data_IF_772732377406
#
_entry.id   IF_772732377406
#
_cell.length_a   1.000
_cell.length_b   1.000
_cell.length_c   1.000
_cell.angle_alpha   90.00
_cell.angle_beta   90.00
_cell.angle_gamma   90.00
#
_symmetry.space_group_name_H-M   'P 1'
#
loop_
_entity.id
_entity.type
_entity.pdbx_description
1 polymer ?
#
# COMPACT_ATOMS: atom_id res chain seq x y z
N UNK A 1 -11.52 -30.45 -34.34
CA UNK A 1 -12.33 -30.73 -33.57
C UNK A 1 -12.14 -30.28 -32.09
N UNK A 2 -11.25 -31.23 -31.55
CA UNK A 2 -10.52 -30.76 -29.92
C UNK A 2 -10.23 -29.25 -29.39
N UNK A 3 -9.67 -28.91 -30.20
CA UNK A 3 -9.21 -27.40 -30.27
C UNK A 3 -10.45 -26.00 -30.18
N UNK A 4 -11.61 -26.32 -30.84
CA UNK A 4 -12.80 -25.66 -30.72
C UNK A 4 -13.58 -25.63 -29.63
N UNK A 5 -13.84 -27.71 -29.12
CA UNK A 5 -14.05 -27.42 -27.76
C UNK A 5 -13.44 -27.00 -26.55
N UNK A 6 -12.29 -26.98 -26.77
CA UNK A 6 -11.38 -26.67 -25.56
C UNK A 6 -11.60 -24.48 -25.48
N UNK A 7 -11.61 -23.67 -26.67
CA UNK A 7 -12.02 -22.76 -26.97
C UNK A 7 -13.15 -22.27 -26.45
N UNK A 8 -14.58 -23.70 -26.97
CA UNK A 8 -15.76 -22.84 -26.88
C UNK A 8 -15.71 -23.09 -24.81
N UNK A 9 -14.92 -24.31 -24.12
CA UNK A 9 -14.91 -24.32 -23.28
C UNK A 9 -14.80 -22.84 -22.25
N UNK A 10 -13.54 -22.55 -22.74
CA UNK A 10 -12.83 -21.27 -22.02
C UNK A 10 -13.77 -20.50 -22.05
N UNK A 11 -14.94 -19.61 -23.25
CA UNK A 11 -15.10 -18.64 -23.58
C UNK A 11 -16.39 -19.18 -22.76
N UNK A 12 -16.87 -20.29 -22.45
CA UNK A 12 -18.39 -20.48 -21.65
C UNK A 12 -17.81 -20.69 -20.05
N UNK A 13 -17.07 -20.75 -19.75
CA UNK A 13 -16.01 -20.72 -18.15
C UNK A 13 -16.12 -18.91 -17.66
N UNK A 14 -15.78 -18.92 -18.72
CA UNK A 14 -15.16 -16.97 -18.62
C UNK A 14 -16.21 -15.96 -18.63
N UNK A 15 -17.42 -16.61 -19.36
CA UNK A 15 -18.82 -16.05 -19.39
C UNK A 15 -19.58 -16.19 -17.68
N UNK A 16 -19.28 -17.24 -17.65
CA UNK A 16 -20.37 -18.08 -16.76
C UNK A 16 -19.51 -17.09 -14.98
N UNK A 17 -18.83 -17.47 -14.88
CA UNK A 17 -17.28 -16.35 -14.27
C UNK A 17 -17.49 -15.19 -14.29
N UNK A 18 -17.53 -14.17 -15.17
CA UNK A 18 -18.10 -12.98 -15.06
C UNK A 18 -19.83 -12.61 -14.91
N UNK A 19 -20.63 -13.46 -14.84
CA UNK A 19 -22.20 -13.76 -14.32
C UNK A 19 -22.40 -13.91 -13.30
N UNK A 20 -21.40 -14.75 -12.51
CA UNK A 20 -21.07 -14.26 -11.02
C UNK A 20 -20.58 -14.39 -10.12
N UNK A 21 -19.57 -13.24 -10.99
CA UNK A 21 -19.28 -11.89 -10.52
C UNK A 21 -20.43 -10.74 -10.27
N UNK A 22 -21.08 -10.84 -11.44
CA UNK A 22 -22.21 -9.57 -11.43
C UNK A 22 -23.69 -9.66 -10.55
N UNK A 23 -23.52 -11.18 -10.13
CA UNK A 23 -24.66 -11.39 -9.59
C UNK A 23 -24.85 -11.88 -7.96
N UNK A 24 -23.21 -11.71 -7.70
CA UNK A 24 -22.55 -12.16 -6.34
C UNK A 24 -23.04 -10.96 -5.24
N UNK A 25 -23.99 -10.88 -4.41
CA UNK A 25 -24.42 -10.28 -3.10
C UNK A 25 -23.58 -10.34 -1.76
N UNK A 26 -23.04 -11.17 -2.01
CA UNK A 26 -22.08 -11.94 -0.61
C UNK A 26 -20.57 -11.77 -1.27
N UNK A 27 -20.06 -11.02 0.01
CA UNK A 27 -18.65 -11.70 -0.30
C UNK A 27 -17.62 -12.95 -0.45
N UNK A 28 -18.34 -14.00 0.44
CA UNK A 28 -18.26 -15.44 0.06
C UNK A 28 -17.81 -15.91 -1.67
N UNK A 29 -19.24 -15.42 -2.19
CA UNK A 29 -19.03 -15.86 -3.76
C UNK A 29 -18.05 -15.38 -3.96
N UNK A 30 -17.67 -13.86 -4.04
CA UNK A 30 -16.35 -12.77 -4.98
C UNK A 30 -14.92 -13.74 -4.71
N UNK A 31 -15.05 -14.54 -3.11
CA UNK A 31 -13.68 -15.01 -3.08
C UNK A 31 -13.09 -16.41 -3.62
N UNK A 32 -14.61 -16.95 -3.62
CA UNK A 32 -14.39 -18.30 -4.35
C UNK A 32 -14.42 -18.05 -6.25
N UNK A 33 -14.57 -16.89 -6.58
CA UNK A 33 -14.70 -16.46 -7.64
C UNK A 33 -13.32 -16.10 -8.35
N UNK A 34 -12.50 -15.18 -7.56
CA UNK A 34 -11.09 -14.81 -7.54
C UNK A 34 -10.74 -15.81 -7.12
N UNK A 35 -10.61 -16.79 -6.50
CA UNK A 35 -9.88 -18.44 -6.54
C UNK A 35 -9.58 -19.05 -7.89
N UNK A 36 -10.73 -19.01 -8.10
CA UNK A 36 -11.09 -20.27 -9.53
C UNK A 36 -10.44 -19.38 -10.64
N UNK A 37 -9.98 -18.25 -10.71
CA UNK A 37 -9.66 -17.32 -11.92
C UNK A 37 -8.27 -17.37 -12.77
N UNK A 38 -7.54 -17.79 -11.43
CA UNK A 38 -5.88 -17.88 -11.87
C UNK A 38 -5.86 -19.24 -12.91
N UNK A 39 -6.81 -20.16 -12.32
CA UNK A 39 -7.21 -21.96 -13.09
C UNK A 39 -7.45 -21.50 -14.16
N UNK A 40 -8.31 -21.22 -14.64
CA UNK A 40 -8.95 -20.80 -15.81
C UNK A 40 -7.74 -19.48 -16.44
N UNK A 41 -7.22 -18.56 -16.20
CA UNK A 41 -6.06 -17.92 -16.54
C UNK A 41 -4.85 -18.69 -17.34
N UNK A 42 -4.56 -19.71 -16.09
CA UNK A 42 -3.38 -20.56 -16.73
C UNK A 42 -3.71 -21.65 -17.68
N UNK A 43 -5.46 -22.30 -17.82
CA UNK A 43 -5.80 -22.53 -19.00
C UNK A 43 -5.91 -21.82 -20.05
N UNK A 44 -5.96 -20.52 -20.24
CA UNK A 44 -6.10 -19.92 -21.21
C UNK A 44 -4.53 -19.91 -21.54
N UNK A 45 -3.75 -19.38 -20.83
CA UNK A 45 -2.40 -19.43 -21.61
C UNK A 45 -1.68 -20.20 -21.84
N UNK A 46 -2.00 -21.62 -21.72
CA UNK A 46 -1.57 -22.73 -22.13
C UNK A 46 -2.05 -22.70 -23.58
N UNK A 47 -3.56 -22.15 -23.74
CA UNK A 47 -4.21 -22.55 -25.22
C UNK A 47 -3.32 -21.43 -26.00
N UNK A 48 -3.15 -20.33 -25.47
CA UNK A 48 -2.10 -19.68 -26.69
C UNK A 48 -1.12 -19.72 -26.60
N UNK A 49 0.07 -20.17 -25.97
CA UNK A 49 1.14 -20.72 -26.39
C UNK A 49 1.26 -21.97 -26.60
N UNK A 50 0.50 -22.43 -27.21
CA UNK A 50 0.90 -23.69 -28.01
C UNK A 50 0.13 -23.19 -29.63
N UNK A 51 -0.87 -22.01 -29.55
CA UNK A 51 -0.78 -21.16 -31.11
C UNK A 51 0.35 -20.27 -31.35
N UNK A 52 1.18 -19.96 -30.20
CA UNK A 52 2.54 -19.61 -30.24
C UNK A 52 3.91 -19.62 -31.25
N UNK A 53 3.48 -21.06 -30.98
CA UNK A 53 4.81 -21.73 -30.93
C UNK A 53 5.03 -22.17 -32.80
N UNK A 54 4.14 -21.41 -33.90
CA UNK A 54 4.50 -21.79 -35.23
C UNK A 54 5.11 -20.67 -35.84
N UNK A 55 5.53 -19.72 -35.77
CA UNK A 55 6.33 -18.97 -35.47
C UNK A 55 7.90 -18.21 -35.75
N UNK A 56 8.63 -19.26 -35.80
CA UNK A 56 10.25 -19.13 -36.06
C UNK A 56 10.67 -19.39 -37.61
N UNK A 57 10.81 -17.29 -37.90
CA UNK A 57 11.70 -17.75 -39.09
C UNK A 57 13.20 -18.39 -38.91
N UNK A 58 13.27 -19.64 -39.52
CA UNK A 58 14.86 -19.67 -39.88
C UNK A 58 15.62 -18.74 -40.37
N UNK A 59 16.60 -18.26 -39.87
CA UNK A 59 17.79 -17.58 -39.76
C UNK A 59 18.60 -18.54 -39.61
N UNK A 60 19.23 -19.30 -41.04
CA UNK A 60 20.74 -19.90 -40.65
C UNK A 60 21.33 -18.80 -40.60
N UNK A 61 22.42 -19.06 -39.57
CA UNK A 61 23.79 -18.22 -39.28
C UNK A 61 24.76 -18.76 -39.58
N UNK A 62 24.95 -18.36 -41.19
CA UNK A 62 26.10 -18.35 -42.09
C UNK A 62 27.62 -18.03 -41.06
N UNK A 63 28.13 -19.26 -41.28
CA UNK A 63 29.64 -19.11 -40.96
C UNK A 63 30.47 -18.19 -40.90
N UNK A 64 30.56 -17.07 -39.60
CA UNK A 64 31.76 -16.07 -40.22
C UNK A 64 33.08 -16.17 -39.58
N UNK A 65 33.82 -16.81 -40.44
CA UNK A 65 35.70 -16.88 -40.06
C UNK A 65 36.71 -15.55 -39.62
N UNK A 66 37.57 -15.41 -38.66
CA UNK A 66 37.64 -14.41 -38.30
C UNK A 66 38.98 -13.98 -39.15
N UNK A 67 39.54 -12.73 -39.63
CA UNK A 67 40.60 -12.20 -40.16
C UNK A 67 40.79 -10.27 -39.67
N UNK A 68 41.07 -9.57 -39.98
CA UNK A 68 41.88 -9.02 -38.64
C UNK A 68 41.31 -7.18 -38.98
N UNK A 69 41.65 -6.41 -37.82
CA UNK A 69 41.82 -5.35 -37.85
C UNK A 69 41.86 -4.27 -38.78
N UNK A 70 40.78 -3.61 -38.96
CA UNK A 70 42.12 -1.78 -39.52
C UNK A 70 40.93 -0.57 -39.44
N UNK A 71 40.84 0.01 -38.81
CA UNK A 71 40.89 1.66 -38.61
C UNK A 71 39.30 1.99 -38.79
N UNK A 72 39.41 2.53 -37.48
CA UNK A 72 38.17 3.83 -37.14
C UNK A 72 38.09 5.04 -38.14
N UNK A 73 36.63 4.78 -38.35
CA UNK A 73 36.02 6.56 -38.87
C UNK A 73 34.96 6.60 -37.84
N UNK A 74 34.64 8.01 -37.43
CA UNK A 74 33.44 8.69 -36.59
C UNK A 74 32.32 8.61 -37.29
N UNK A 75 31.08 7.55 -36.78
CA UNK A 75 29.96 7.17 -37.06
C UNK A 75 29.06 8.40 -36.05
N UNK A 76 28.63 9.19 -37.11
CA UNK A 76 27.07 10.31 -37.07
C UNK A 76 26.68 9.34 -35.31
N UNK A 77 26.15 9.50 -34.62
CA UNK A 77 25.49 9.47 -33.18
C UNK A 77 24.04 9.87 -34.10
N UNK A 78 23.25 9.46 -34.34
CA UNK A 78 22.12 8.80 -34.77
C UNK A 78 21.30 7.93 -33.48
N UNK A 79 20.97 8.14 -32.95
CA UNK A 79 20.04 7.79 -31.52
C UNK A 79 19.59 6.67 -32.17
N UNK A 80 19.98 5.69 -32.29
CA UNK A 80 18.91 4.55 -32.57
C UNK A 80 18.84 3.63 -31.36
N UNK A 81 17.43 4.12 -30.53
CA UNK A 81 17.58 3.62 -29.76
C UNK A 81 16.70 2.16 -30.06
N UNK A 82 17.28 0.97 -29.27
CA UNK A 82 17.44 -0.38 -29.61
C UNK A 82 16.07 -0.46 -29.45
N UNK A 83 15.35 -1.32 -30.28
CA UNK A 83 13.80 -1.83 -30.17
C UNK A 83 13.96 -2.60 -29.31
N UNK A 84 14.74 -3.40 -28.77
CA UNK A 84 15.52 -3.95 -27.10
C UNK A 84 15.08 -3.17 -26.31
N UNK A 85 15.44 -1.99 -26.10
CA UNK A 85 15.16 -1.61 -24.64
C UNK A 85 13.95 -0.74 -24.79
N UNK A 86 13.28 -0.35 -26.09
CA UNK A 86 12.43 0.00 -25.67
C UNK A 86 11.03 -0.95 -25.30
N UNK A 87 11.52 -2.40 -25.85
CA UNK A 87 10.80 -3.86 -24.83
C UNK A 87 10.47 -3.96 -23.61
N UNK A 88 12.16 -3.55 -23.20
CA UNK A 88 12.41 -3.65 -21.77
C UNK A 88 12.26 -2.66 -20.86
N UNK A 89 11.54 -1.37 -21.32
CA UNK A 89 10.99 -0.50 -20.40
C UNK A 89 9.95 -0.05 -20.73
N UNK A 90 8.78 -0.57 -21.36
CA UNK A 90 7.80 -0.95 -21.82
C UNK A 90 7.38 -2.24 -20.84
N UNK A 91 7.82 -3.53 -20.69
CA UNK A 91 8.03 -4.25 -19.59
C UNK A 91 8.08 -4.05 -18.12
N UNK A 92 9.31 -2.88 -17.98
CA UNK A 92 9.52 -2.79 -16.82
C UNK A 92 8.21 -1.57 -16.23
N UNK A 93 7.69 -0.52 -17.14
CA UNK A 93 6.71 0.46 -16.71
C UNK A 93 5.65 -0.11 -16.61
N UNK A 94 4.98 -1.12 -17.41
CA UNK A 94 3.81 -1.86 -17.42
C UNK A 94 4.05 -3.09 -16.23
N UNK A 95 5.18 -3.95 -15.69
CA UNK A 95 5.23 -4.71 -14.58
C UNK A 95 5.35 -3.58 -13.42
N UNK A 96 6.10 -2.50 -13.52
CA UNK A 96 6.12 -1.70 -11.98
C UNK A 96 4.52 -0.86 -12.30
N UNK A 97 4.03 -0.13 -12.88
CA UNK A 97 2.83 0.29 -12.78
C UNK A 97 1.38 -0.68 -12.08
N UNK A 98 1.52 -1.95 -12.80
CA UNK A 98 0.63 -2.82 -12.59
C UNK A 98 0.37 -3.11 -10.83
N UNK A 99 2.20 -3.67 -10.63
CA UNK A 99 2.42 -3.56 -9.38
C UNK A 99 1.96 -2.86 -8.53
N UNK A 100 2.20 -1.64 -8.39
CA UNK A 100 1.69 -0.29 -7.80
C UNK A 100 0.07 -0.08 -7.87
N UNK A 101 -0.78 -0.50 -8.59
CA UNK A 101 -1.98 -0.25 -8.87
C UNK A 101 -2.51 -1.78 -7.95
N UNK A 102 -2.06 -2.56 -8.24
CA UNK A 102 -2.54 -4.11 -7.50
C UNK A 102 -2.41 -3.69 -5.93
N UNK A 103 -1.21 -3.11 -5.83
CA UNK A 103 -0.75 -3.08 -4.54
C UNK A 103 -1.92 -1.50 -3.66
N UNK A 104 -2.26 -0.57 -4.74
CA UNK A 104 -3.09 0.27 -4.31
C UNK A 104 -4.59 -0.39 -3.59
N UNK A 105 -4.69 -1.34 -4.69
CA UNK A 105 -6.00 -2.05 -4.69
C UNK A 105 -6.24 -2.71 -3.00
N UNK A 106 -5.23 -3.60 -2.46
CA UNK A 106 -5.09 -4.47 -1.90
C UNK A 106 -4.82 -4.18 0.00
N UNK A 107 -3.79 -2.66 -0.40
CA UNK A 107 -3.60 -1.56 0.81
C UNK A 107 -4.43 -1.37 0.98
N UNK A 108 -5.26 -0.75 0.49
CA UNK A 108 -6.52 -0.10 1.54
C UNK A 108 -7.75 -1.77 2.43
N UNK A 109 -7.19 -2.51 1.86
CA UNK A 109 -7.90 -3.77 2.59
C UNK A 109 -6.96 -4.13 3.57
N UNK A 110 -6.16 -4.27 3.13
CA UNK A 110 -4.77 -4.53 5.08
C UNK A 110 -5.07 -3.28 5.77
N UNK A 111 -5.17 -2.60 5.64
CA UNK A 111 -5.38 -1.15 6.65
C UNK A 111 -6.14 -1.79 7.76
N UNK A 112 -7.89 -2.43 6.86
CA UNK A 112 -8.94 -2.33 7.68
C UNK A 112 -8.30 -4.16 8.81
N UNK A 113 -7.84 -4.80 8.06
CA UNK A 113 -7.51 -6.09 8.70
C UNK A 113 -6.66 -6.02 9.84
N UNK A 114 -5.49 -5.24 9.53
CA UNK A 114 -3.95 -5.01 10.29
C UNK A 114 -4.26 -4.05 11.20
N UNK A 115 -4.87 -2.79 10.99
CA UNK A 115 -5.18 -2.03 12.33
C UNK A 115 -6.63 -2.37 13.11
N UNK A 116 -6.68 -2.69 14.31
CA UNK A 116 -7.68 -2.82 14.76
C UNK A 116 -8.59 -1.47 15.12
N UNK A 117 -9.48 -1.59 14.24
CA UNK A 117 -10.44 -0.22 14.33
C UNK A 117 -10.76 0.48 15.44
N UNK A 118 -9.77 1.72 15.49
CA UNK A 118 -9.91 2.67 16.70
C UNK A 118 -11.36 2.80 16.75
N UNK A 119 -12.13 3.33 17.95
CA UNK A 119 -13.15 2.97 18.31
C UNK A 119 -13.95 4.45 17.92
N UNK A 120 -14.46 3.48 16.36
CA UNK A 120 -15.67 4.98 16.13
C UNK A 120 -16.66 4.68 17.20
N UNK A 121 -16.46 5.81 18.07
CA UNK A 121 -17.66 6.48 19.12
C UNK A 121 -19.02 6.95 18.19
N UNK A 122 -19.99 5.63 18.70
CA UNK A 122 -20.82 5.95 18.68
C UNK A 122 -21.29 6.16 19.80
N UNK A 123 -22.67 7.38 20.20
CA UNK A 123 -22.68 7.68 21.11
C UNK A 123 -24.04 6.64 21.56
N UNK A 124 -24.06 5.50 22.11
CA UNK A 124 -25.18 4.61 22.76
C UNK A 124 -25.65 4.85 24.32
N UNK A 125 -27.22 5.16 23.59
CA UNK A 125 -28.40 6.01 24.37
C UNK A 125 -28.86 4.79 24.55
N UNK A 126 -28.58 4.34 25.90
CA UNK A 126 -29.25 2.81 26.99
C UNK A 126 -28.56 1.82 27.28
N UNK A 127 -28.49 1.79 28.53
CA UNK A 127 -28.55 0.90 29.33
C UNK A 127 -27.31 0.09 29.99
N UNK A 128 -26.99 0.29 30.90
CA UNK A 128 -26.82 -1.20 31.72
C UNK A 128 -25.70 -1.67 31.98
N UNK A 129 -24.21 -1.53 31.25
CA UNK A 129 -23.30 -2.71 31.15
C UNK A 129 -22.21 -2.17 32.38
N UNK A 130 -21.87 -3.10 33.15
CA UNK A 130 -20.39 -2.29 34.14
C UNK A 130 -19.20 -2.07 33.17
N UNK A 131 -19.40 -1.03 33.50
CA UNK A 131 -18.57 -0.07 32.73
C UNK A 131 -16.96 -0.80 33.18
N UNK A 132 -16.43 -2.04 32.42
CA UNK A 132 -15.20 -2.50 32.51
C UNK A 132 -14.34 -1.59 31.58
N UNK A 133 -14.08 -0.07 31.35
CA UNK A 133 -13.57 0.96 31.05
C UNK A 133 -12.65 1.97 32.00
N UNK A 134 -11.59 1.16 32.63
CA UNK A 134 -10.40 2.57 33.15
C UNK A 134 -9.91 3.54 32.19
N UNK A 135 -10.95 3.97 31.33
CA UNK A 135 -10.55 5.04 30.65
C UNK A 135 -8.88 5.55 31.33
N UNK A 136 -8.30 5.45 29.72
CA UNK A 136 -7.12 6.02 29.86
C UNK A 136 -6.66 7.16 30.29
N UNK A 137 -5.53 7.89 31.25
CA UNK A 137 -5.29 8.87 31.88
C UNK A 137 -5.45 10.03 31.07
N UNK A 138 -4.97 9.63 29.62
CA UNK A 138 -5.12 10.99 28.30
C UNK A 138 -6.39 10.67 27.59
N UNK A 139 -7.47 9.52 27.92
CA UNK A 139 -8.60 9.96 27.26
C UNK A 139 -9.16 11.31 27.36
N UNK A 140 -9.95 11.64 26.83
CA UNK A 140 -10.21 12.91 26.40
C UNK A 140 -9.62 14.35 26.16
N UNK A 141 -8.51 13.88 25.85
CA UNK A 141 -7.62 15.08 25.67
C UNK A 141 -7.55 15.25 23.80
N UNK A 142 -6.89 16.18 23.15
CA UNK A 142 -7.11 16.66 21.72
C UNK A 142 -5.74 17.04 21.42
N UNK A 143 -5.47 17.01 20.82
CA UNK A 143 -3.88 17.63 20.17
C UNK A 143 -4.98 19.25 19.30
N UNK A 144 -4.24 20.05 19.95
CA UNK A 144 -4.24 21.65 19.70
C UNK A 144 -2.99 22.49 19.18
N UNK A 145 -1.82 22.12 19.63
CA UNK A 145 -1.09 22.67 19.06
C UNK A 145 0.44 21.90 18.85
N UNK A 146 1.16 21.83 17.05
CA UNK A 146 2.36 21.49 16.60
C UNK A 146 3.55 22.15 16.84
N UNK A 147 4.63 21.76 17.29
CA UNK A 147 5.91 22.41 17.41
C UNK A 147 7.07 21.61 16.91
N UNK A 148 7.31 21.66 15.82
CA UNK A 148 8.51 20.85 14.83
C UNK A 148 10.07 21.86 14.76
N UNK A 149 10.52 21.74 15.58
CA UNK A 149 11.83 22.16 15.72
C UNK A 149 12.57 21.43 15.92
N UNK A 150 13.80 21.71 17.05
CA UNK A 150 15.45 20.97 16.69
C UNK A 150 14.43 19.53 17.89
N UNK A 151 13.58 20.16 18.96
CA UNK A 151 12.82 19.02 19.94
C UNK A 151 11.64 19.40 19.44
N UNK A 152 10.78 18.41 19.06
CA UNK A 152 9.03 18.47 18.73
C UNK A 152 8.11 18.32 19.87
N UNK A 153 7.40 19.22 19.82
CA UNK A 153 6.29 19.33 20.84
C UNK A 153 4.82 19.56 20.69
N UNK A 154 4.37 18.55 20.96
CA UNK A 154 2.95 18.36 21.23
C UNK A 154 2.23 18.31 22.11
N UNK A 155 0.94 19.82 22.02
CA UNK A 155 0.49 20.23 23.04
C UNK A 155 -1.06 19.63 23.24
N UNK A 156 -1.34 19.24 23.99
CA UNK A 156 -3.30 18.70 24.28
C UNK A 156 -3.75 18.84 25.10
N UNK A 157 -4.95 19.65 24.86
CA UNK A 157 -6.10 20.26 25.61
C UNK A 157 -7.25 19.34 26.01
N UNK A 158 -7.87 19.19 27.20
CA UNK A 158 -9.38 18.48 27.13
C UNK A 158 -10.40 19.43 27.49
N UNK A 159 -11.51 19.13 27.29
CA UNK A 159 -12.77 20.00 27.49
C UNK A 159 -13.06 20.88 28.31
N UNK A 160 -12.55 20.38 29.97
CA UNK A 160 -12.06 20.80 31.08
C UNK A 160 -11.34 22.72 30.72
N UNK A 161 -9.85 22.16 30.19
CA UNK A 161 -9.11 22.61 29.66
C UNK A 161 -7.80 22.29 30.89
N UNK A 162 -7.69 20.91 31.03
CA UNK A 162 -6.99 20.51 31.44
C UNK A 162 -5.27 20.39 30.24
N UNK A 163 -4.95 20.15 30.16
CA UNK A 163 -3.69 19.95 29.25
C UNK A 163 -2.41 18.68 29.51
N UNK A 164 -1.72 18.98 28.73
CA UNK A 164 -0.62 18.02 28.55
C UNK A 164 0.36 18.51 27.61
N UNK A 165 1.92 18.27 27.52
CA UNK A 165 2.73 18.68 26.52
C UNK A 165 2.93 16.94 26.13
N UNK A 166 3.54 16.71 24.81
CA UNK A 166 4.86 15.80 25.12
C UNK A 166 5.69 16.68 24.47
N UNK A 167 6.70 16.45 24.79
CA UNK A 167 8.45 16.71 24.33
C UNK A 167 9.28 15.31 23.80
N UNK A 168 9.02 15.07 22.75
CA UNK A 168 9.78 14.16 21.52
C UNK A 168 11.24 14.92 21.10
N UNK A 169 12.12 13.77 21.64
CA UNK A 169 13.76 14.13 20.77
C UNK A 169 13.90 13.11 20.09
N UNK A 170 14.31 13.83 18.71
CA UNK A 170 14.35 13.02 17.74
C UNK A 170 15.69 12.56 17.40
N UNK A 171 17.02 12.94 18.28
CA UNK A 171 18.22 12.40 18.53
C UNK A 171 18.31 11.04 19.30
N UNK A 172 17.64 11.24 20.75
CA UNK A 172 17.43 10.10 21.58
C UNK A 172 16.02 8.98 21.15
N UNK A 173 15.16 9.39 20.59
CA UNK A 173 13.85 8.70 20.55
C UNK A 173 13.25 8.83 21.27
N UNK A 174 13.69 9.57 22.55
CA UNK A 174 12.84 9.91 24.16
C UNK A 174 11.30 10.99 23.89
N UNK A 175 10.75 10.33 24.71
CA UNK A 175 9.25 11.32 24.74
C UNK A 175 9.54 11.35 26.14
N UNK A 176 9.14 12.67 26.72
CA UNK A 176 8.47 13.30 28.07
C UNK A 176 7.22 14.08 28.20
N UNK A 177 6.53 13.89 29.30
CA UNK A 177 5.92 14.85 29.32
C UNK A 177 5.61 16.15 30.33
N UNK A 178 4.84 17.09 29.81
CA UNK A 178 4.53 17.84 31.28
C UNK A 178 2.70 17.92 31.22
N UNK A 179 1.95 18.24 32.49
CA UNK A 179 0.86 18.31 32.44
C UNK A 179 0.37 19.55 33.42
N UNK A 180 -0.48 20.20 33.41
CA UNK A 180 -1.30 21.18 34.16
C UNK A 180 -2.66 20.99 33.89
N UNK A 181 -3.40 21.72 35.50
CA UNK A 181 -4.73 21.45 34.78
C UNK A 181 -5.34 22.90 33.69
N UNK A 182 -4.75 23.97 33.70
CA UNK A 182 -5.19 25.18 33.16
C UNK A 182 -4.34 25.83 32.34
N UNK A 183 -4.59 27.08 31.96
CA UNK A 183 -3.99 28.12 31.22
C UNK A 183 -2.95 27.35 30.25
N UNK A 184 -2.95 26.66 29.19
CA UNK A 184 -2.76 25.66 27.98
C UNK A 184 -1.43 27.13 27.28
N UNK A 185 -2.08 28.10 26.83
CA UNK A 185 -1.43 29.26 25.69
C UNK A 185 -0.22 29.28 27.20
N UNK A 186 -0.35 29.72 28.35
CA UNK A 186 0.82 30.30 28.87
C UNK A 186 1.66 29.40 29.05
N UNK A 187 1.49 27.88 29.32
CA UNK A 187 2.34 27.31 29.90
C UNK A 187 2.92 26.87 28.04
N UNK A 188 2.12 26.44 26.59
CA UNK A 188 2.82 26.53 25.36
C UNK A 188 3.86 27.30 24.94
N UNK A 189 3.77 28.76 25.29
CA UNK A 189 4.84 30.01 25.13
C UNK A 189 5.98 29.61 25.72
N UNK A 190 5.79 28.83 27.05
CA UNK A 190 6.87 28.73 27.59
C UNK A 190 7.65 26.88 27.98
N UNK A 191 6.78 26.11 26.53
CA UNK A 191 6.89 24.82 26.40
C UNK A 191 8.33 23.89 27.06
N UNK A 192 9.28 24.85 25.91
CA UNK A 192 11.19 24.51 26.09
C UNK A 192 11.69 24.05 28.12
N UNK A 193 10.76 25.20 28.43
CA UNK A 193 11.38 25.58 30.11
C UNK A 193 10.42 24.71 30.99
N UNK A 194 9.58 23.76 30.75
CA UNK A 194 8.82 23.16 31.29
C UNK A 194 9.54 21.86 32.28
N UNK A 195 9.20 21.54 32.95
CA UNK A 195 9.45 20.51 33.58
C UNK A 195 8.71 19.01 33.28
N UNK A 196 9.86 18.29 32.76
CA UNK A 196 9.44 17.19 32.06
C UNK A 196 9.49 15.73 32.61
N UNK A 197 8.51 15.09 32.86
CA UNK A 197 9.21 13.80 33.39
C UNK A 197 8.72 12.57 32.37
N UNK A 198 8.61 11.21 32.69
CA UNK A 198 8.20 10.18 31.95
C UNK A 198 6.80 9.80 32.35
N UNK A 199 5.72 9.09 31.27
CA UNK A 199 4.36 9.43 31.49
C UNK A 199 3.41 8.44 32.67
N UNK A 200 4.61 7.58 33.38
CA UNK A 200 3.55 6.86 34.80
C UNK A 200 4.19 7.72 35.74
N UNK A 201 5.09 8.92 36.03
CA UNK A 201 4.92 9.66 37.18
C UNK A 201 4.00 10.88 36.96
N UNK A 202 3.21 11.24 35.86
CA UNK A 202 2.07 12.10 35.81
C UNK A 202 0.67 11.59 35.29
N UNK A 203 0.44 10.37 35.05
CA UNK A 203 -0.93 9.50 34.60
C UNK A 203 -0.57 8.19 35.46
#
# INVERSE_FOLDING_TARGET
MKKLLIIASFVIATAVVVATFMTAKTYTQLAIASAIYPAIAYLGFRIFSDISSKTRPNKQIARIQPKPATESKPQKQGTTVLDIDKRAFLKLIGGAGLSFFLFSLFARKAEDVFLPKSAQVQPDLGSGGVSANQGQPADGYRISEIDDSDLTFYGFINKEGAWFIMREDPTSGTFRYAKGDNDFPGAWSKRKALQYDYYHNLF
#
